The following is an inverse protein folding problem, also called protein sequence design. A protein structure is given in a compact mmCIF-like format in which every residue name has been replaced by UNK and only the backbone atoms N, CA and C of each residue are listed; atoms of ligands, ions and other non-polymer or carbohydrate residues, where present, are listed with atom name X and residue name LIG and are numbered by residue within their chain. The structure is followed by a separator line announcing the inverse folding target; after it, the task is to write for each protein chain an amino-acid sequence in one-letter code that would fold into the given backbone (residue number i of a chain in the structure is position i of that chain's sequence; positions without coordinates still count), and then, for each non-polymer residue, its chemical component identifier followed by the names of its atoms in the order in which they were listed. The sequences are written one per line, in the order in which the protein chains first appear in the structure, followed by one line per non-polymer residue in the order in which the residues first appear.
data_IF_347481610410
#
_entry.id   IF_347481610410
#
_cell.length_a   1.000
_cell.length_b   1.000
_cell.length_c   1.000
_cell.angle_alpha   90.00
_cell.angle_beta   90.00
_cell.angle_gamma   90.00
#
_symmetry.space_group_name_H-M   'P 1'
#
loop_
_entity.id
_entity.type
_entity.pdbx_description
1 polymer ?
#
# COMPACT_ATOMS: atom_id res chain seq x y z
N UNK A 1 -9.63 10.55 -6.47
CA UNK A 1 -9.69 10.59 -5.03
C UNK A 1 -8.26 9.61 -4.39
N UNK A 2 -7.57 10.46 -3.90
CA UNK A 2 -6.33 10.22 -3.52
C UNK A 2 -6.39 9.80 -1.90
N UNK A 3 -4.99 8.86 -1.65
CA UNK A 3 -5.01 8.30 0.12
C UNK A 3 -5.15 9.34 1.00
N UNK A 4 -4.50 10.44 0.60
CA UNK A 4 -4.59 11.14 1.76
C UNK A 4 -5.93 11.97 2.19
N UNK A 5 -6.81 12.65 0.94
CA UNK A 5 -8.10 12.80 1.16
C UNK A 5 -9.01 11.58 1.61
N UNK A 6 -8.71 10.30 1.07
CA UNK A 6 -9.94 9.45 2.03
C UNK A 6 -9.12 9.41 3.82
N UNK A 7 -8.06 9.57 4.06
CA UNK A 7 -7.90 9.85 4.98
C UNK A 7 -8.25 10.68 6.04
N UNK A 8 -8.43 11.80 5.44
CA UNK A 8 -8.72 13.34 5.33
C UNK A 8 -10.46 13.24 6.05
N UNK A 9 -11.09 12.18 5.19
CA UNK A 9 -12.49 12.05 5.34
C UNK A 9 -12.73 10.79 6.67
N UNK A 10 -12.22 9.99 6.88
CA UNK A 10 -12.02 8.60 7.45
C UNK A 10 -11.41 8.79 9.01
N UNK A 11 -10.54 9.87 8.86
CA UNK A 11 -10.01 9.90 10.13
C UNK A 11 -9.10 9.30 11.28
N UNK A 12 -9.01 9.02 11.88
CA UNK A 12 -8.12 8.12 12.87
C UNK A 12 -8.42 6.26 12.65
N UNK A 13 -10.04 6.66 12.32
CA UNK A 13 -10.17 4.99 12.36
C UNK A 13 -9.84 4.28 11.01
N UNK A 14 -10.23 5.46 9.80
CA UNK A 14 -10.09 4.91 8.46
C UNK A 14 -8.63 4.37 8.35
N UNK A 15 -7.48 5.16 9.00
CA UNK A 15 -5.92 4.79 9.46
C UNK A 15 -5.27 3.52 9.70
N UNK A 16 -6.69 3.38 11.27
CA UNK A 16 -6.43 1.67 11.56
C UNK A 16 -6.84 0.88 10.94
N UNK A 17 -8.16 0.97 10.58
CA UNK A 17 -8.50 0.19 9.16
C UNK A 17 -7.71 -0.19 8.29
N UNK A 18 -7.06 0.62 7.76
CA UNK A 18 -6.35 0.35 6.45
C UNK A 18 -4.50 -0.66 6.78
N UNK A 19 -4.16 0.08 8.33
CA UNK A 19 -2.79 -0.10 9.04
C UNK A 19 -3.41 -1.69 9.62
N UNK A 20 -4.44 -2.21 10.15
CA UNK A 20 -4.55 -3.55 10.59
C UNK A 20 -4.62 -4.31 9.55
N UNK A 21 -5.26 -3.89 8.22
CA UNK A 21 -5.57 -4.91 6.67
C UNK A 21 -3.89 -4.98 6.16
N UNK A 22 -3.01 -3.92 6.20
CA UNK A 22 -1.76 -3.94 5.56
C UNK A 22 -1.04 -4.84 6.29
N UNK A 23 -1.04 -4.60 7.85
CA UNK A 23 -0.22 -5.60 8.67
C UNK A 23 -0.75 -7.21 8.82
N UNK A 24 -2.07 -7.30 8.68
CA UNK A 24 -2.37 -9.15 8.41
C UNK A 24 -1.49 -9.55 7.38
N UNK A 25 -1.39 -8.80 5.98
CA UNK A 25 -0.31 -9.38 5.08
C UNK A 25 1.08 -9.44 5.72
N UNK A 26 1.20 -8.14 5.51
CA UNK A 26 2.70 -7.86 6.29
C UNK A 26 2.99 -7.17 7.37
N UNK A 27 3.20 -8.48 8.48
CA UNK A 27 3.60 -8.41 10.04
C UNK A 27 4.45 -7.22 10.13
N UNK A 28 5.63 -7.09 9.05
CA UNK A 28 6.78 -6.32 9.37
C UNK A 28 6.03 -4.69 9.10
N UNK A 29 4.61 -4.70 8.57
CA UNK A 29 4.97 -3.37 8.29
C UNK A 29 4.51 -2.00 9.28
N UNK A 30 5.23 -0.89 9.24
CA UNK A 30 4.86 -0.10 10.30
C UNK A 30 4.23 1.17 10.36
N UNK A 31 3.54 1.73 11.20
CA UNK A 31 3.05 3.13 11.29
C UNK A 31 3.74 3.81 10.28
N UNK A 32 5.17 4.27 10.65
CA UNK A 32 5.70 5.05 9.68
C UNK A 32 5.32 4.84 8.16
N UNK A 33 5.67 3.72 7.60
CA UNK A 33 5.52 3.20 6.35
C UNK A 33 4.18 3.79 5.68
N UNK A 34 3.14 3.47 6.67
CA UNK A 34 1.55 3.84 6.43
C UNK A 34 1.67 5.39 6.47
N UNK A 35 2.39 6.38 6.98
CA UNK A 35 2.29 7.93 7.18
C UNK A 35 3.06 8.21 5.80
N UNK A 36 4.13 7.56 5.68
CA UNK A 36 5.06 7.74 4.28
C UNK A 36 4.54 7.58 2.77
N UNK A 37 3.77 6.50 2.72
CA UNK A 37 2.52 6.09 1.64
C UNK A 37 1.42 7.39 1.65
N UNK A 38 0.73 8.20 3.00
CA UNK A 38 -0.22 8.75 2.95
C UNK A 38 0.33 10.20 2.40
N UNK A 39 0.89 10.66 2.97
CA UNK A 39 2.24 11.46 2.19
C UNK A 39 2.61 11.40 0.70
N UNK A 40 2.83 10.29 0.22
CA UNK A 40 3.03 10.13 -1.39
C UNK A 40 4.60 10.32 -1.44
N UNK A 41 5.36 9.79 0.06
CA UNK A 41 6.85 10.02 -0.01
C UNK A 41 7.71 8.32 -0.45
N UNK A 42 6.49 7.49 -0.36
CA UNK A 42 7.02 6.08 -0.63
C UNK A 42 5.71 5.83 -1.02
N UNK A 43 6.48 4.93 -2.97
CA UNK A 43 5.27 4.37 -3.87
C UNK A 43 4.69 2.69 -3.23
N UNK A 44 3.88 2.63 -3.30
CA UNK A 44 3.22 1.00 -2.72
C UNK A 44 3.67 0.21 -3.48
N UNK A 45 4.38 -0.83 -3.49
CA UNK A 45 4.09 -1.77 -4.67
C UNK A 45 2.89 -2.24 -5.13
N UNK A 46 3.15 -2.82 -6.09
CA UNK A 46 1.55 -3.71 -6.17
C UNK A 46 0.83 -4.62 -5.57
N UNK A 47 1.04 -5.58 -4.23
CA UNK A 47 0.06 -6.26 -3.61
C UNK A 47 0.01 -5.16 -2.69
N UNK A 48 0.79 -4.02 -1.79
CA UNK A 48 0.50 -2.94 -1.07
C UNK A 48 -0.66 -2.06 -1.85
N UNK A 49 -0.57 -1.93 -3.57
CA UNK A 49 -1.80 -1.15 -3.64
C UNK A 49 -3.12 -1.43 -3.54
N UNK A 50 -3.21 -3.15 -3.99
CA UNK A 50 -4.15 -3.44 -3.90
C UNK A 50 -4.90 -3.96 -2.55
N UNK A 51 -4.03 -4.14 -1.86
CA UNK A 51 -4.53 -3.71 0.17
C UNK A 51 -5.46 -2.73 0.18
N UNK A 52 -4.61 -1.21 -0.10
CA UNK A 52 -4.69 0.34 -0.60
C UNK A 52 -6.10 0.06 -0.81
N UNK A 53 -6.08 -0.30 -2.56
CA UNK A 53 -7.68 -0.52 -3.07
C UNK A 53 -8.84 -1.31 -2.45
N UNK A 54 -8.63 -2.09 -1.85
CA UNK A 54 -10.04 -3.08 -1.09
C UNK A 54 -9.98 -2.46 0.25
N UNK A 55 -9.55 -1.81 0.85
CA UNK A 55 -9.50 -0.85 2.40
C UNK A 55 -10.49 0.04 1.80
N UNK A 56 -10.16 1.01 1.25
CA UNK A 56 -10.58 2.37 0.27
C UNK A 56 -11.83 2.70 -0.44
N UNK A 57 -11.65 1.66 -1.62
CA UNK A 57 -12.51 1.61 -2.63
C UNK A 57 -11.60 2.70 -3.73
N UNK A 58 -10.77 3.07 -3.34
CA UNK A 58 -10.22 3.84 -4.62
C UNK A 58 -9.68 2.65 -5.93
N UNK A 59 -9.68 3.16 -7.12
CA UNK A 59 -9.26 2.05 -7.75
C UNK A 59 -7.52 1.92 -8.23
N UNK A 60 -7.55 0.73 -8.08
CA UNK A 60 -5.76 0.15 -8.48
C UNK A 60 -5.01 1.13 -8.87
N UNK A 61 -5.73 1.08 -10.38
CA UNK A 61 -5.35 2.35 -11.43
C UNK A 61 -4.77 3.50 -11.42
N UNK A 62 -5.93 3.82 -9.95
CA UNK A 62 -5.95 5.50 -10.09
C UNK A 62 -5.16 5.76 -8.64
N UNK A 63 -4.11 4.78 -8.21
CA UNK A 63 -3.08 4.66 -7.29
C UNK A 63 -1.82 4.62 -7.55
N UNK A 64 -0.41 5.67 -7.21
CA UNK A 64 0.44 5.76 -7.46
C UNK A 64 0.97 4.23 -7.02
N UNK A 65 1.70 3.01 -7.75
CA UNK A 65 2.18 2.21 -7.13
C UNK A 65 3.03 1.84 -8.39
N UNK A 66 4.24 0.98 -8.11
CA UNK A 66 5.27 0.21 -8.85
C UNK A 66 4.96 -1.30 -9.46
N UNK A 67 4.70 -1.84 -10.33
CA UNK A 67 5.14 -2.53 -10.64
C UNK A 67 6.67 -3.20 -10.25
N UNK A 68 7.09 -3.88 -9.27
CA UNK A 68 7.61 -4.36 -8.76
C UNK A 68 8.37 -5.92 -9.46
N UNK A 69 8.67 -5.97 -10.64
CA UNK A 69 8.96 -6.82 -11.91
C UNK A 69 10.03 -7.77 -11.12
N UNK A 70 9.82 -8.46 -9.95
CA UNK A 70 11.05 -9.42 -10.10
C UNK A 70 11.17 -9.80 -10.69
N UNK A 71 12.56 -9.81 -11.61
CA UNK A 71 12.84 -10.62 -12.15
C UNK A 71 13.20 -11.68 -11.89
N UNK A 72 12.91 -13.03 -13.07
CA UNK A 72 12.90 -14.28 -13.20
C UNK A 72 14.59 -14.26 -12.39
N UNK A 73 14.57 -14.84 -11.43
CA UNK A 73 15.78 -15.56 -10.68
C UNK A 73 16.03 -16.30 -11.81
N UNK A 74 16.95 -16.51 -12.43
CA UNK A 74 17.78 -17.38 -13.68
C UNK A 74 18.42 -17.97 -12.43
N UNK A 75 18.21 -19.21 -11.92
CA UNK A 75 19.22 -19.85 -11.70
C UNK A 75 20.09 -20.55 -12.70
N UNK A 76 21.92 -19.89 -12.90
CA UNK A 76 22.36 -20.64 -13.68
C UNK A 76 22.34 -21.54 -13.20
N UNK A 77 22.46 -22.78 -14.10
CA UNK A 77 23.28 -24.22 -13.91
C UNK A 77 24.36 -24.45 -13.88
N UNK A 78 24.68 -25.40 -12.94
CA UNK A 78 26.04 -25.19 -12.42
C UNK A 78 26.86 -26.00 -13.50
#
# INVERSE_FOLDING_TARGET
MTLKKWIELEGTEGRRRLFEAIRAKFPGFSQVSLTNYIQGQRIPDYEMAKIISQVTGIPIFLLPFRLVHKPPVFKKPG
#
